data_IF_713918025751
#
_entry.id   IF_713918025751
#
_cell.length_a   1.000
_cell.length_b   1.000
_cell.length_c   1.000
_cell.angle_alpha   90.00
_cell.angle_beta   90.00
_cell.angle_gamma   90.00
#
_symmetry.space_group_name_H-M   'P 1'
#
loop_
_entity.id
_entity.type
_entity.pdbx_description
1 polymer ?
#
# COMPACT_ATOMS: atom_id res chain seq x y z
N UNK A 1 -12.92 13.85 -8.71
CA UNK A 1 -12.39 13.10 -7.31
C UNK A 1 -11.80 12.42 -7.51
N UNK A 2 -10.43 12.00 -6.65
CA UNK A 2 -9.01 11.06 -6.62
C UNK A 2 -9.64 9.88 -5.88
N UNK A 3 -9.38 8.92 -6.33
CA UNK A 3 -9.78 7.47 -5.29
C UNK A 3 -8.69 6.22 -6.07
N UNK A 4 -7.84 6.26 -4.78
CA UNK A 4 -6.83 5.78 -4.97
C UNK A 4 -6.57 4.24 -4.37
N UNK A 5 -6.23 3.10 -5.06
CA UNK A 5 -5.64 1.92 -4.14
C UNK A 5 -4.30 1.47 -3.96
N UNK A 6 -3.78 1.44 -3.35
CA UNK A 6 -2.31 1.45 -2.89
C UNK A 6 -1.29 0.40 -2.42
N UNK A 7 -0.26 0.34 -2.17
CA UNK A 7 0.10 -0.93 -2.03
C UNK A 7 1.46 -0.62 -0.61
N UNK A 8 1.38 -0.24 0.59
CA UNK A 8 2.54 0.07 1.17
C UNK A 8 3.59 -1.22 1.39
N UNK A 9 5.07 -1.02 1.72
CA UNK A 9 5.82 -1.78 2.00
C UNK A 9 6.58 -1.12 2.85
N UNK A 10 6.77 -2.09 3.85
CA UNK A 10 7.69 -1.72 5.47
C UNK A 10 9.16 -2.83 5.47
N UNK A 11 10.01 -2.44 5.57
CA UNK A 11 11.09 -3.07 5.52
C UNK A 11 11.75 -2.68 6.95
N UNK A 12 11.60 -3.93 8.06
CA UNK A 12 12.01 -3.89 9.34
C UNK A 12 12.94 -4.59 9.40
N UNK A 13 14.14 -4.83 9.40
CA UNK A 13 15.28 -5.72 9.82
C UNK A 13 15.15 -6.94 8.29
N UNK A 14 14.86 -8.11 9.11
CA UNK A 14 14.48 -9.49 8.28
C UNK A 14 13.45 -9.50 8.19
N UNK A 15 12.45 -8.85 8.53
CA UNK A 15 10.70 -8.49 8.13
C UNK A 15 10.86 -7.66 6.96
N UNK A 16 9.55 -8.26 5.80
CA UNK A 16 8.65 -7.62 5.42
C UNK A 16 7.36 -7.38 5.20
N UNK A 17 6.93 -6.38 5.30
CA UNK A 17 5.50 -6.21 5.62
C UNK A 17 4.38 -5.81 4.27
N UNK A 18 3.58 -5.47 4.59
CA UNK A 18 3.17 -5.13 3.17
C UNK A 18 1.34 -4.97 3.65
N UNK A 19 0.85 -3.41 3.35
CA UNK A 19 -0.30 -2.98 3.25
C UNK A 19 -1.00 -2.26 2.12
N UNK A 20 -1.97 -3.12 1.68
CA UNK A 20 -2.84 -2.57 0.86
C UNK A 20 -4.02 -1.82 1.66
N UNK A 21 -4.42 -0.37 0.98
CA UNK A 21 -5.66 0.59 1.26
C UNK A 21 -6.23 1.46 -0.15
N UNK A 22 -7.28 2.03 0.50
CA UNK A 22 -7.77 2.93 -0.60
C UNK A 22 -7.26 4.46 0.59
N UNK A 23 -7.61 5.12 -0.43
CA UNK A 23 -7.48 6.43 0.23
C UNK A 23 -7.97 7.66 -1.27
N UNK A 24 -7.98 8.58 -0.84
CA UNK A 24 -8.64 9.82 -1.98
C UNK A 24 -6.99 11.11 -1.43
N UNK A 25 -6.18 10.66 -1.10
CA UNK A 25 -5.20 11.55 -1.07
C UNK A 25 -4.15 10.63 -0.30
N UNK A 26 -3.01 9.87 -1.65
CA UNK A 26 -1.82 9.14 -1.13
C UNK A 26 -0.63 9.81 -0.26
N UNK A 27 -0.33 11.32 -0.13
CA UNK A 27 0.54 11.69 0.30
C UNK A 27 -0.02 11.95 2.45
N UNK A 28 -1.23 12.41 2.37
CA UNK A 28 -1.59 12.41 3.75
C UNK A 28 -2.03 11.06 4.09
N UNK A 29 -2.23 10.16 3.39
CA UNK A 29 -2.63 8.98 3.93
C UNK A 29 -1.26 8.17 4.44
N UNK A 30 -0.39 8.59 3.50
CA UNK A 30 0.87 7.47 3.94
C UNK A 30 1.62 8.05 4.86
N UNK A 31 1.53 9.71 5.63
CA UNK A 31 1.89 10.36 6.66
C UNK A 31 1.08 9.92 7.87
N UNK A 32 -0.06 9.42 7.55
CA UNK A 32 -0.68 9.02 9.38
C UNK A 32 -0.35 7.65 9.03
N UNK A 33 -0.01 6.77 8.34
CA UNK A 33 0.31 5.35 8.97
C UNK A 33 1.91 5.64 8.98
N UNK A 34 2.96 6.64 8.65
CA UNK A 34 4.09 7.02 9.13
C UNK A 34 4.19 7.47 10.65
N UNK A 35 2.93 7.99 11.01
CA UNK A 35 2.73 8.46 12.80
C UNK A 35 1.44 7.72 13.48
N UNK A 36 1.40 6.43 12.69
CA UNK A 36 0.75 5.44 13.56
C UNK A 36 -0.82 5.28 13.99
N UNK A 37 -0.79 6.67 12.88
CA UNK A 37 -2.62 7.06 13.02
C UNK A 37 -3.41 7.05 11.77
N UNK A 38 -2.83 5.67 11.17
CA UNK A 38 -3.34 4.82 10.10
C UNK A 38 -3.94 4.26 10.51
N UNK A 39 -3.80 2.85 10.10
CA UNK A 39 -4.17 1.30 10.54
C UNK A 39 -3.61 0.72 11.77
N UNK A 40 -5.00 -0.13 12.20
CA UNK A 40 -3.82 -0.53 13.95
C UNK A 40 -2.71 -1.16 13.19
N UNK A 41 -2.87 -2.05 11.90
CA UNK A 41 -1.44 -2.98 11.66
C UNK A 41 -0.77 -2.30 10.97
N UNK A 42 -0.58 -0.96 10.83
CA UNK A 42 0.45 -0.45 10.36
C UNK A 42 1.29 0.64 11.37
N UNK A 43 1.31 0.54 12.68
CA UNK A 43 1.41 0.88 13.69
C UNK A 43 3.21 0.49 14.32
N UNK A 44 3.77 1.68 14.31
CA UNK A 44 5.32 1.47 14.58
C UNK A 44 6.34 0.70 13.44
N UNK A 45 5.50 0.94 12.16
CA UNK A 45 6.39 0.72 10.84
C UNK A 45 6.53 1.87 10.30
N UNK A 46 7.80 1.85 8.96
CA UNK A 46 8.06 3.17 8.47
C UNK A 46 7.58 2.75 7.44
N UNK A 47 6.77 3.20 5.89
CA UNK A 47 6.07 2.82 5.03
C UNK A 47 6.43 3.20 3.77
N UNK A 48 7.04 2.76 2.76
CA UNK A 48 6.56 3.70 1.56
C UNK A 48 5.66 2.97 0.46
N UNK A 49 5.31 3.97 -0.55
CA UNK A 49 4.41 3.78 -1.32
C UNK A 49 4.98 3.17 -2.23
N UNK A 50 4.63 1.70 -2.50
CA UNK A 50 5.35 0.97 -3.65
C UNK A 50 4.62 0.74 -4.61
N UNK A 51 3.41 0.87 -4.92
CA UNK A 51 2.58 0.90 -6.22
C UNK A 51 1.19 1.50 -5.92
N UNK A 52 0.38 2.18 -6.68
CA UNK A 52 -0.68 2.60 -6.73
C UNK A 52 -1.31 2.56 -7.96
N UNK A 53 -2.70 2.45 -7.99
CA UNK A 53 -3.78 3.08 -8.89
C UNK A 53 -4.56 3.99 -9.09
N UNK A 54 -5.11 4.63 -9.68
CA UNK A 54 -6.02 5.57 -9.50
C UNK A 54 -7.34 5.34 -10.22
N UNK A 55 -8.55 5.49 -9.84
CA UNK A 55 -9.70 4.74 -10.06
C UNK A 55 -10.79 5.74 -10.22
N UNK A 56 -11.72 5.95 -11.27
CA UNK A 56 -12.57 6.84 -11.79
C UNK A 56 -13.80 7.34 -10.38
N UNK A 57 -14.24 5.77 -9.97
CA UNK A 57 -15.04 5.92 -8.54
C UNK A 57 -14.57 5.17 -7.27
N UNK A 58 -14.92 5.59 -6.34
CA UNK A 58 -14.97 4.92 -5.06
C UNK A 58 -15.31 3.56 -4.98
N UNK A 59 -16.34 3.02 -5.67
CA UNK A 59 -17.03 1.97 -5.54
C UNK A 59 -16.09 0.79 -6.80
N UNK A 60 -15.48 1.24 -7.80
CA UNK A 60 -14.74 0.80 -8.36
C UNK A 60 -13.13 0.78 -7.80
N UNK A 61 -12.96 1.80 -6.97
CA UNK A 61 -11.52 1.56 -5.93
C UNK A 61 -11.66 0.72 -4.64
N UNK A 62 -12.67 0.74 -4.63
CA UNK A 62 -12.64 -0.55 -3.67
C UNK A 62 -13.14 -1.26 -3.55
N UNK A 63 -13.26 -2.13 -4.74
CA UNK A 63 -13.55 -3.14 -5.33
C UNK A 63 -11.95 -3.75 -6.01
N UNK A 64 -11.59 -3.19 -6.44
CA UNK A 64 -9.91 -3.57 -6.66
C UNK A 64 -9.10 -3.32 -5.24
N UNK A 65 -9.45 -2.27 -4.57
CA UNK A 65 -8.75 -2.81 -3.02
C UNK A 65 -8.60 -4.54 -2.21
N UNK A 66 -10.62 -4.73 -2.48
CA UNK A 66 -10.51 -5.98 -1.88
C UNK A 66 -9.77 -6.82 -3.30
N UNK A 67 -9.88 -7.13 -4.22
CA UNK A 67 -9.10 -7.80 -5.37
C UNK A 67 -7.70 -8.10 -5.07
N UNK A 68 -6.92 -6.92 -4.55
CA UNK A 68 -5.89 -6.67 -4.38
C UNK A 68 -5.11 -7.21 -2.89
N UNK A 69 -6.14 -7.30 -2.30
CA UNK A 69 -5.72 -7.55 -0.66
C UNK A 69 -6.09 -9.22 -0.69
N UNK A 70 -6.72 -9.34 -1.30
CA UNK A 70 -6.68 -11.80 -1.68
C UNK A 70 -5.86 -12.20 -2.75
N UNK A 71 -4.98 -11.22 -3.37
CA UNK A 71 -4.29 -12.28 -4.26
C UNK A 71 -2.99 -11.97 -4.15
N UNK A 72 -2.42 -13.05 -3.23
CA UNK A 72 -1.33 -12.62 -2.80
C UNK A 72 -0.37 -12.42 -4.10
N UNK A 73 -0.65 -13.34 -4.72
CA UNK A 73 0.81 -13.99 -6.26
C UNK A 73 0.71 -12.34 -6.91
N UNK A 74 -0.07 -11.91 -6.82
CA UNK A 74 -0.08 -10.42 -7.78
C UNK A 74 1.03 -9.08 -6.70
N UNK A 75 0.54 -9.33 -5.36
CA UNK A 75 1.07 -8.38 -4.45
C UNK A 75 2.40 -8.77 -4.30
N UNK A 76 3.13 -10.34 -3.96
CA UNK A 76 4.69 -10.63 -4.24
C UNK A 76 5.15 -9.96 -5.70
N UNK A 77 4.86 -10.11 -6.75
CA UNK A 77 5.50 -9.57 -8.17
C UNK A 77 5.12 -8.42 -8.02
N UNK A 78 4.30 -7.51 -7.31
CA UNK A 78 5.06 -5.92 -7.36
C UNK A 78 5.59 -5.65 -6.49
N UNK A 79 5.52 -6.03 -5.44
CA UNK A 79 7.00 -6.18 -4.03
C UNK A 79 8.04 -7.05 -4.75
N UNK A 80 8.36 -7.64 -5.24
CA UNK A 80 9.57 -8.15 -6.26
C UNK A 80 9.95 -7.20 -7.08
N UNK A 81 9.61 -7.00 -7.64
CA UNK A 81 9.55 -5.86 -9.06
C UNK A 81 10.46 -4.65 -8.39
N UNK A 82 9.64 -4.36 -7.45
CA UNK A 82 10.16 -3.01 -6.94
C UNK A 82 10.98 -3.33 -6.05
N UNK A 83 11.72 -3.97 -5.28
CA UNK A 83 13.12 -4.66 -4.72
C UNK A 83 13.84 -4.74 -5.70
N UNK A 84 13.54 -5.73 -7.05
CA UNK A 84 14.75 -5.63 -7.98
C UNK A 84 15.34 -4.47 -8.78
N UNK A 85 14.82 -3.38 -8.40
CA UNK A 85 14.95 -2.20 -9.21
C UNK A 85 15.40 -0.95 -8.60
N UNK A 86 14.73 -0.99 -6.76
CA UNK A 86 15.11 -0.34 -5.68
C UNK A 86 15.69 -1.05 -4.19
N UNK A 87 17.21 -1.65 -4.72
CA UNK A 87 17.81 -2.09 -3.68
C UNK A 87 17.76 -1.99 -2.51
N UNK A 88 17.83 -2.82 -1.73
CA UNK A 88 17.71 -2.05 -0.30
C UNK A 88 19.39 -1.38 0.04
#
# INVERSE_FOLDING_TARGET
MRHFVYLLLSLKKTKIKSYVGYTNNLKKRLKLHNTGKGAKSTRGYKWKIIYFRKYNSKKEAMTEEFFLKKNRKRRKKIIFKYLSTNPL
#
